data_IF_469246749883
#
_entry.id   IF_469246749883
#
_cell.length_a   1.000
_cell.length_b   1.000
_cell.length_c   1.000
_cell.angle_alpha   90.00
_cell.angle_beta   90.00
_cell.angle_gamma   90.00
#
_symmetry.space_group_name_H-M   'P 1'
#
loop_
_entity.id
_entity.type
_entity.pdbx_description
1 polymer ?
2 non-polymer ?
3 water ?
#
# COMPACT_ATOMS: atom_id res chain seq x y z
N UNK A 7 -22.89 14.87 5.19
CA UNK A 7 -23.01 15.58 3.92
C UNK A 7 -23.84 14.77 2.90
N UNK A 8 -24.74 15.44 2.18
CA UNK A 8 -25.72 14.71 1.37
C UNK A 8 -25.07 14.06 0.16
N UNK A 9 -25.65 12.95 -0.32
CA UNK A 9 -25.07 12.28 -1.50
C UNK A 9 -25.32 13.06 -2.79
N UNK A 10 -24.41 12.88 -3.75
CA UNK A 10 -24.56 13.42 -5.10
C UNK A 10 -24.66 12.24 -6.07
N UNK A 11 -25.14 12.52 -7.27
CA UNK A 11 -25.12 11.48 -8.29
C UNK A 11 -23.69 11.18 -8.74
N UNK A 12 -23.52 10.00 -9.35
CA UNK A 12 -22.22 9.63 -9.89
C UNK A 12 -21.74 10.66 -10.90
N UNK A 13 -22.64 11.16 -11.75
CA UNK A 13 -22.23 12.15 -12.76
C UNK A 13 -21.82 13.47 -12.11
N UNK A 14 -22.56 13.92 -11.08
CA UNK A 14 -22.18 15.13 -10.36
C UNK A 14 -20.82 14.99 -9.69
N UNK A 15 -20.54 13.83 -9.12
CA UNK A 15 -19.22 13.60 -8.53
C UNK A 15 -18.13 13.67 -9.58
N UNK A 16 -18.35 13.03 -10.73
CA UNK A 16 -17.34 13.03 -11.79
C UNK A 16 -17.13 14.42 -12.36
N UNK A 17 -18.17 15.25 -12.38
CA UNK A 17 -18.01 16.62 -12.85
C UNK A 17 -17.16 17.44 -11.89
N UNK A 18 -17.03 16.98 -10.65
CA UNK A 18 -16.20 17.64 -9.65
C UNK A 18 -14.90 16.89 -9.39
N UNK A 19 -14.32 16.29 -10.43
CA UNK A 19 -13.05 15.57 -10.24
C UNK A 19 -11.91 16.55 -9.94
N UNK A 20 -10.77 15.99 -9.51
CA UNK A 20 -9.59 16.79 -9.23
C UNK A 20 -9.18 17.61 -10.45
N UNK A 21 -9.07 18.93 -10.26
CA UNK A 21 -8.81 19.87 -11.34
C UNK A 21 -7.32 20.16 -11.44
N UNK A 22 -6.76 19.95 -12.63
CA UNK A 22 -5.31 20.07 -12.82
C UNK A 22 -4.99 20.42 -14.26
N UNK A 23 -3.95 21.24 -14.44
CA UNK A 23 -3.56 21.67 -15.79
C UNK A 23 -2.58 20.66 -16.38
N UNK A 24 -3.15 19.60 -16.97
CA UNK A 24 -2.31 18.54 -17.52
C UNK A 24 -1.51 18.99 -18.72
N UNK A 25 -1.98 20.01 -19.45
CA UNK A 25 -1.22 20.51 -20.58
C UNK A 25 0.12 21.11 -20.15
N UNK A 26 0.16 21.79 -19.01
CA UNK A 26 1.40 22.41 -18.54
C UNK A 26 2.31 21.47 -17.76
N UNK A 27 1.88 20.26 -17.48
CA UNK A 27 2.59 19.34 -16.59
C UNK A 27 3.24 18.22 -17.39
N UNK A 28 4.46 17.85 -17.00
CA UNK A 28 5.11 16.68 -17.58
C UNK A 28 5.22 15.62 -16.50
N UNK A 29 4.38 14.58 -16.49
CA UNK A 29 4.53 13.52 -15.48
C UNK A 29 5.92 12.90 -15.54
N UNK A 30 6.56 12.67 -14.41
CA UNK A 30 7.91 12.08 -14.48
C UNK A 30 7.87 10.67 -15.06
N UNK A 31 8.81 10.40 -15.95
CA UNK A 31 8.88 9.14 -16.67
C UNK A 31 9.50 8.09 -15.76
N UNK A 32 8.86 6.91 -15.67
CA UNK A 32 9.45 5.82 -14.87
C UNK A 32 10.78 5.37 -15.48
N UNK A 33 11.84 5.41 -14.68
CA UNK A 33 13.14 5.06 -15.21
C UNK A 33 13.26 3.58 -15.52
N UNK A 34 12.71 2.72 -14.66
CA UNK A 34 12.81 1.27 -14.78
C UNK A 34 11.41 0.65 -14.98
N UNK A 35 10.99 0.52 -16.24
CA UNK A 35 9.74 -0.18 -16.53
C UNK A 35 9.94 -1.67 -16.36
N UNK A 36 8.92 -2.35 -15.88
CA UNK A 36 8.98 -3.78 -15.76
C UNK A 36 8.88 -4.23 -14.31
N UNK A 37 9.00 -5.54 -14.12
CA UNK A 37 8.80 -6.19 -12.83
C UNK A 37 10.14 -6.71 -12.32
N UNK A 38 10.44 -6.42 -11.07
CA UNK A 38 11.70 -6.84 -10.45
C UNK A 38 11.44 -7.49 -9.09
N UNK A 39 11.87 -8.73 -8.92
CA UNK A 39 11.89 -9.34 -7.59
C UNK A 39 12.96 -8.66 -6.74
N UNK A 40 12.65 -8.44 -5.47
CA UNK A 40 13.56 -7.80 -4.55
C UNK A 40 13.62 -8.61 -3.25
N UNK A 41 14.66 -8.32 -2.46
CA UNK A 41 14.75 -8.81 -1.09
C UNK A 41 15.41 -7.73 -0.26
N UNK A 42 15.32 -7.89 1.05
CA UNK A 42 15.96 -6.97 1.96
C UNK A 42 16.25 -7.73 3.24
N UNK A 43 17.46 -7.54 3.77
CA UNK A 43 17.87 -8.21 5.00
C UNK A 43 17.21 -7.54 6.21
N UNK A 44 17.15 -8.28 7.30
CA UNK A 44 16.73 -7.69 8.56
C UNK A 44 17.66 -6.53 8.93
N UNK A 45 18.97 -6.71 8.71
CA UNK A 45 19.90 -5.64 9.01
C UNK A 45 19.55 -4.36 8.26
N UNK A 46 19.23 -4.47 6.97
CA UNK A 46 18.82 -3.31 6.20
C UNK A 46 17.52 -2.72 6.71
N UNK A 47 16.51 -3.57 6.92
CA UNK A 47 15.17 -3.08 7.24
C UNK A 47 15.08 -2.49 8.63
N UNK A 48 15.93 -2.89 9.58
CA UNK A 48 15.68 -2.42 10.94
C UNK A 48 15.89 -0.91 11.05
N UNK A 49 16.63 -0.30 10.14
CA UNK A 49 16.76 1.15 10.12
C UNK A 49 15.56 1.86 9.50
N UNK A 50 14.61 1.11 8.95
CA UNK A 50 13.36 1.66 8.42
C UNK A 50 12.15 1.28 9.27
N UNK A 51 12.36 0.69 10.44
CA UNK A 51 11.24 0.31 11.29
C UNK A 51 10.65 1.56 11.93
N UNK A 52 9.31 1.61 11.96
CA UNK A 52 8.56 2.57 12.76
C UNK A 52 8.19 1.81 14.02
N UNK A 53 8.82 2.16 15.14
CA UNK A 53 8.60 1.35 16.34
C UNK A 53 7.30 1.66 17.08
N UNK A 54 6.64 2.77 16.76
CA UNK A 54 5.50 3.15 17.60
C UNK A 54 4.35 2.13 17.47
N UNK A 55 3.98 1.62 16.28
CA UNK A 55 2.94 0.58 16.25
C UNK A 55 3.33 -0.72 16.94
N UNK A 56 4.62 -1.00 17.12
CA UNK A 56 5.05 -2.17 17.89
C UNK A 56 4.63 -2.02 19.34
N UNK A 57 4.89 -0.85 19.92
CA UNK A 57 4.47 -0.61 21.29
C UNK A 57 2.96 -0.61 21.42
N UNK A 58 2.24 -0.16 20.39
CA UNK A 58 0.77 -0.21 20.42
C UNK A 58 0.27 -1.65 20.47
N UNK A 59 0.93 -2.53 19.72
CA UNK A 59 0.57 -3.94 19.74
C UNK A 59 0.74 -4.51 21.14
N UNK A 60 1.71 -4.01 21.89
CA UNK A 60 1.94 -4.41 23.26
C UNK A 60 1.12 -3.59 24.26
N UNK A 61 0.12 -2.85 23.76
CA UNK A 61 -0.81 -2.09 24.60
C UNK A 61 -0.13 -0.99 25.41
N UNK A 62 0.90 -0.36 24.88
CA UNK A 62 1.58 0.76 25.53
C UNK A 62 1.41 2.02 24.70
N UNK A 63 1.04 3.12 25.36
CA UNK A 63 0.76 4.38 24.69
C UNK A 63 1.99 5.26 24.67
N UNK A 64 2.21 5.95 23.54
CA UNK A 64 3.29 6.90 23.42
C UNK A 64 4.11 6.67 22.16
N UNK A 65 4.84 7.71 21.74
CA UNK A 65 5.61 7.67 20.50
C UNK A 65 7.05 7.29 20.81
N UNK A 66 7.60 6.35 20.03
CA UNK A 66 9.02 6.06 20.10
C UNK A 66 9.80 7.18 19.41
N UNK A 67 10.95 7.60 19.96
CA UNK A 67 11.65 7.06 21.13
C UNK A 67 11.23 7.60 22.50
N UNK A 68 10.39 8.64 22.58
CA UNK A 68 10.08 9.23 23.88
C UNK A 68 9.51 8.18 24.85
N UNK A 69 8.84 7.15 24.32
CA UNK A 69 8.19 6.18 25.20
C UNK A 69 9.20 5.48 26.11
N UNK A 70 10.45 5.32 25.65
CA UNK A 70 11.46 4.65 26.47
C UNK A 70 11.75 5.40 27.76
N UNK A 71 11.61 6.73 27.75
CA UNK A 71 11.86 7.55 28.92
C UNK A 71 10.58 7.90 29.68
N UNK A 72 9.47 7.23 29.36
CA UNK A 72 8.21 7.48 30.08
C UNK A 72 8.29 6.98 31.52
N UNK A 73 7.51 7.62 32.39
CA UNK A 73 7.58 7.36 33.82
C UNK A 73 6.77 6.14 34.27
N UNK A 74 5.69 5.78 33.58
CA UNK A 74 4.85 4.68 34.01
C UNK A 74 5.16 3.40 33.24
N UNK A 75 5.41 3.49 31.94
CA UNK A 75 5.67 2.32 31.12
C UNK A 75 7.05 2.30 30.49
N UNK A 76 7.90 3.28 30.79
CA UNK A 76 9.22 3.34 30.16
C UNK A 76 10.07 2.12 30.44
N UNK A 77 10.05 1.63 31.68
CA UNK A 77 10.85 0.45 32.03
C UNK A 77 10.36 -0.78 31.26
N UNK A 78 9.04 -1.01 31.27
CA UNK A 78 8.46 -2.07 30.44
C UNK A 78 8.78 -1.88 28.96
N UNK A 79 8.64 -0.64 28.46
CA UNK A 79 8.96 -0.36 27.04
C UNK A 79 10.40 -0.71 26.73
N UNK A 80 11.33 -0.36 27.63
CA UNK A 80 12.74 -0.67 27.39
C UNK A 80 12.97 -2.17 27.34
N UNK A 81 12.31 -2.92 28.24
CA UNK A 81 12.44 -4.37 28.21
C UNK A 81 11.88 -4.96 26.92
N UNK A 82 10.71 -4.50 26.50
CA UNK A 82 10.16 -4.97 25.23
C UNK A 82 11.10 -4.67 24.08
N UNK A 83 11.67 -3.46 24.07
CA UNK A 83 12.58 -3.04 23.01
C UNK A 83 13.85 -3.89 23.00
N UNK A 84 14.39 -4.20 24.17
CA UNK A 84 15.57 -5.05 24.23
C UNK A 84 15.27 -6.47 23.75
N UNK A 85 14.15 -7.05 24.19
CA UNK A 85 13.79 -8.39 23.74
C UNK A 85 13.55 -8.41 22.23
N UNK A 86 12.91 -7.37 21.71
CA UNK A 86 12.66 -7.30 20.28
C UNK A 86 13.97 -7.25 19.50
N UNK A 87 14.91 -6.42 19.93
CA UNK A 87 16.15 -6.30 19.17
C UNK A 87 17.03 -7.52 19.37
N UNK A 88 16.94 -8.16 20.55
CA UNK A 88 17.63 -9.44 20.73
C UNK A 88 17.07 -10.49 19.76
N UNK A 89 15.75 -10.50 19.56
CA UNK A 89 15.17 -11.47 18.63
C UNK A 89 15.51 -11.10 17.19
N UNK A 90 15.49 -9.80 16.86
CA UNK A 90 15.94 -9.40 15.52
C UNK A 90 17.39 -9.83 15.26
N UNK A 91 18.28 -9.67 16.25
CA UNK A 91 19.66 -10.12 16.08
C UNK A 91 19.71 -11.62 15.75
N UNK A 92 18.90 -12.43 16.43
CA UNK A 92 18.95 -13.88 16.23
C UNK A 92 18.36 -14.26 14.88
N UNK A 93 17.18 -13.72 14.55
CA UNK A 93 16.58 -13.95 13.24
C UNK A 93 17.53 -13.55 12.13
N UNK A 94 18.27 -12.45 12.33
CA UNK A 94 19.22 -11.96 11.35
C UNK A 94 20.38 -12.92 11.19
N UNK A 95 21.01 -13.30 12.31
CA UNK A 95 22.18 -14.17 12.26
C UNK A 95 21.84 -15.55 11.72
N UNK A 96 20.67 -16.07 12.07
CA UNK A 96 20.30 -17.42 11.68
C UNK A 96 19.58 -17.47 10.33
N UNK A 97 19.27 -16.31 9.76
CA UNK A 97 18.56 -16.24 8.48
C UNK A 97 17.28 -17.09 8.50
N UNK A 98 16.53 -16.98 9.62
CA UNK A 98 15.33 -17.77 9.80
C UNK A 98 14.04 -17.03 9.47
N UNK A 99 14.11 -15.73 9.21
CA UNK A 99 12.98 -14.95 8.72
C UNK A 99 13.52 -14.05 7.62
N UNK A 100 13.03 -14.21 6.40
CA UNK A 100 13.71 -13.61 5.24
C UNK A 100 12.76 -12.74 4.44
N UNK A 101 12.79 -11.41 4.64
CA UNK A 101 11.86 -10.52 3.91
C UNK A 101 12.05 -10.59 2.40
N UNK A 102 10.92 -10.57 1.68
CA UNK A 102 10.91 -10.69 0.24
C UNK A 102 9.86 -9.74 -0.35
N UNK A 103 10.07 -9.36 -1.60
CA UNK A 103 9.09 -8.51 -2.24
C UNK A 103 9.23 -8.49 -3.73
N UNK A 104 8.37 -7.68 -4.37
CA UNK A 104 8.41 -7.50 -5.82
C UNK A 104 7.87 -6.11 -6.11
N UNK A 105 8.46 -5.47 -7.13
CA UNK A 105 8.08 -4.12 -7.53
C UNK A 105 7.86 -4.10 -9.04
N UNK A 106 6.93 -3.25 -9.48
CA UNK A 106 6.70 -3.09 -10.92
C UNK A 106 6.32 -1.66 -11.30
N UNK A 107 6.79 -1.21 -12.46
CA UNK A 107 6.36 0.07 -13.03
C UNK A 107 5.88 -0.16 -14.46
N UNK A 108 4.84 0.58 -14.83
CA UNK A 108 4.12 0.36 -16.09
C UNK A 108 3.66 1.69 -16.69
N UNK A 109 3.58 1.78 -18.03
CA UNK A 109 2.88 2.93 -18.66
C UNK A 109 1.41 2.87 -18.30
N UNK A 110 0.82 4.04 -18.04
CA UNK A 110 -0.56 4.10 -17.56
C UNK A 110 -1.21 5.43 -17.94
N UNK A 111 -2.53 5.40 -18.10
CA UNK A 111 -3.30 6.62 -18.25
C UNK A 111 -4.69 6.43 -17.63
N UNK A 112 -5.24 7.53 -17.14
CA UNK A 112 -6.60 7.54 -16.61
C UNK A 112 -7.63 7.49 -17.73
N UNK A 113 -8.66 6.67 -17.54
CA UNK A 113 -9.90 6.80 -18.34
C UNK A 113 -11.06 6.75 -17.36
N UNK A 114 -11.74 7.88 -17.19
CA UNK A 114 -12.86 7.94 -16.24
C UNK A 114 -12.36 7.73 -14.81
N UNK A 115 -13.00 6.82 -14.09
CA UNK A 115 -12.61 6.51 -12.72
C UNK A 115 -11.58 5.38 -12.64
N UNK A 116 -11.05 4.93 -13.78
CA UNK A 116 -10.13 3.81 -13.84
C UNK A 116 -8.79 4.25 -14.40
N UNK A 117 -7.78 3.39 -14.20
CA UNK A 117 -6.42 3.58 -14.70
C UNK A 117 -6.09 2.42 -15.64
N UNK A 118 -5.88 2.73 -16.92
CA UNK A 118 -5.44 1.71 -17.85
C UNK A 118 -3.94 1.50 -17.67
N UNK A 119 -3.52 0.24 -17.65
CA UNK A 119 -2.11 -0.15 -17.52
C UNK A 119 -1.74 -0.87 -18.81
N UNK A 120 -0.74 -0.35 -19.53
CA UNK A 120 -0.44 -0.79 -20.90
C UNK A 120 0.69 -1.81 -20.93
N UNK A 121 0.64 -2.69 -21.94
CA UNK A 121 1.76 -3.60 -22.21
C UNK A 121 3.06 -2.84 -22.43
N UNK A 122 3.00 -1.71 -23.13
CA UNK A 122 4.24 -1.06 -23.53
C UNK A 122 3.95 0.41 -23.86
N UNK A 123 4.99 1.12 -24.30
CA UNK A 123 4.87 2.54 -24.53
C UNK A 123 4.06 2.89 -25.78
N UNK A 124 3.61 1.92 -26.59
CA UNK A 124 2.62 2.27 -27.61
C UNK A 124 1.29 2.70 -27.00
N UNK A 125 1.02 2.33 -25.75
CA UNK A 125 -0.21 2.68 -25.05
C UNK A 125 -1.44 2.29 -25.86
N UNK A 126 -1.41 1.06 -26.37
CA UNK A 126 -2.56 0.51 -27.09
C UNK A 126 -3.16 -0.64 -26.26
N UNK A 127 -2.52 -1.81 -26.30
CA UNK A 127 -3.01 -2.98 -25.56
C UNK A 127 -2.92 -2.77 -24.07
N UNK A 128 -4.03 -3.02 -23.39
CA UNK A 128 -4.17 -2.86 -21.96
C UNK A 128 -3.94 -4.24 -21.36
N UNK A 129 -2.97 -4.36 -20.46
CA UNK A 129 -2.75 -5.64 -19.81
C UNK A 129 -3.63 -5.79 -18.56
N UNK A 130 -3.94 -4.68 -17.88
CA UNK A 130 -4.81 -4.71 -16.70
C UNK A 130 -5.43 -3.33 -16.56
N UNK A 131 -6.58 -3.28 -15.89
CA UNK A 131 -7.17 -2.03 -15.46
C UNK A 131 -7.18 -1.98 -13.95
N UNK A 132 -6.67 -0.89 -13.38
CA UNK A 132 -6.81 -0.60 -11.95
C UNK A 132 -8.07 0.23 -11.78
N UNK A 133 -9.09 -0.36 -11.14
CA UNK A 133 -10.38 0.30 -10.98
C UNK A 133 -10.41 1.07 -9.67
N UNK A 134 -11.01 2.27 -9.68
CA UNK A 134 -11.11 3.08 -8.47
C UNK A 134 -12.52 3.63 -8.29
N UNK A 135 -12.82 3.96 -7.03
CA UNK A 135 -14.07 4.56 -6.60
C UNK A 135 -13.87 6.05 -6.39
N UNK A 136 -14.99 6.79 -6.36
CA UNK A 136 -14.97 8.25 -6.25
C UNK A 136 -15.84 8.68 -5.08
N UNK A 137 -15.33 9.62 -4.28
CA UNK A 137 -16.14 10.24 -3.23
C UNK A 137 -17.47 10.72 -3.81
N UNK A 138 -18.56 10.48 -3.08
CA UNK A 138 -19.87 10.71 -3.69
C UNK A 138 -20.82 11.49 -2.79
N UNK A 139 -20.30 12.47 -2.06
CA UNK A 139 -21.13 13.42 -1.32
C UNK A 139 -20.76 14.85 -1.70
N UNK A 140 -21.58 15.78 -1.24
CA UNK A 140 -21.38 17.20 -1.56
C UNK A 140 -20.06 17.70 -0.95
N UNK A 141 -19.17 18.18 -1.80
CA UNK A 141 -17.86 18.65 -1.36
C UNK A 141 -17.85 20.18 -1.38
N UNK A 142 -17.49 20.78 -0.25
CA UNK A 142 -17.39 22.22 -0.14
C UNK A 142 -15.93 22.63 -0.37
N UNK A 143 -15.68 23.35 -1.45
CA UNK A 143 -14.34 23.83 -1.72
C UNK A 143 -13.32 22.72 -1.77
N UNK A 144 -13.53 21.77 -2.68
CA UNK A 144 -12.67 20.60 -2.85
C UNK A 144 -13.28 19.67 -3.88
N UNK A 145 -12.43 18.87 -4.51
CA UNK A 145 -12.85 17.87 -5.47
C UNK A 145 -13.55 16.69 -4.79
N UNK A 146 -14.36 15.99 -5.57
CA UNK A 146 -14.78 14.64 -5.24
C UNK A 146 -13.68 13.70 -5.74
N UNK A 147 -12.77 13.33 -4.83
CA UNK A 147 -11.53 12.66 -5.24
C UNK A 147 -11.74 11.21 -5.68
N UNK A 148 -10.94 10.81 -6.66
CA UNK A 148 -10.78 9.44 -7.11
C UNK A 148 -9.30 9.24 -7.42
N UNK A 149 -8.73 8.11 -7.01
CA UNK A 149 -7.27 7.96 -7.17
C UNK A 149 -6.86 8.04 -8.63
N UNK A 150 -7.75 7.66 -9.58
CA UNK A 150 -7.42 7.78 -10.99
C UNK A 150 -7.11 9.22 -11.38
N UNK A 151 -7.67 10.21 -10.65
CA UNK A 151 -7.47 11.61 -10.99
C UNK A 151 -6.01 12.03 -10.92
N UNK A 152 -5.16 11.26 -10.23
CA UNK A 152 -3.77 11.65 -10.11
C UNK A 152 -2.91 11.07 -11.22
N UNK A 153 -3.52 10.46 -12.24
CA UNK A 153 -2.82 9.96 -13.42
C UNK A 153 -3.34 10.75 -14.60
N UNK A 154 -2.46 11.08 -15.56
CA UNK A 154 -2.92 11.93 -16.68
C UNK A 154 -4.03 11.25 -17.47
N UNK A 155 -5.11 11.96 -17.80
CA UNK A 155 -6.15 11.40 -18.67
C UNK A 155 -5.58 10.99 -20.02
N UNK A 156 -6.07 9.86 -20.55
CA UNK A 156 -5.62 9.44 -21.87
C UNK A 156 -5.85 10.53 -22.91
N UNK A 157 -6.95 11.28 -22.78
CA UNK A 157 -7.27 12.38 -23.69
C UNK A 157 -6.22 13.48 -23.69
N UNK A 158 -5.45 13.64 -22.61
CA UNK A 158 -4.43 14.68 -22.57
C UNK A 158 -3.21 14.35 -23.42
N UNK A 159 -3.06 13.07 -23.80
CA UNK A 159 -1.90 12.62 -24.54
C UNK A 159 -0.60 12.60 -23.77
N UNK A 160 -0.61 12.86 -22.45
CA UNK A 160 0.62 12.90 -21.67
C UNK A 160 1.05 11.48 -21.26
N UNK A 161 2.34 11.18 -21.42
CA UNK A 161 2.87 9.89 -21.00
C UNK A 161 2.94 9.84 -19.48
N UNK A 162 2.20 8.91 -18.89
CA UNK A 162 2.21 8.75 -17.44
C UNK A 162 2.44 7.27 -17.09
N UNK A 163 2.57 7.02 -15.79
CA UNK A 163 3.04 5.73 -15.28
C UNK A 163 2.33 5.42 -13.97
N UNK A 164 2.34 4.13 -13.62
CA UNK A 164 1.84 3.67 -12.34
C UNK A 164 2.79 2.58 -11.83
N UNK A 165 2.90 2.44 -10.51
CA UNK A 165 3.65 1.36 -9.92
C UNK A 165 2.79 0.46 -9.03
N UNK A 166 3.34 -0.70 -8.70
CA UNK A 166 2.72 -1.54 -7.68
C UNK A 166 3.82 -2.29 -6.96
N UNK A 167 3.48 -2.85 -5.79
CA UNK A 167 4.43 -3.60 -4.99
C UNK A 167 3.70 -4.60 -4.10
N UNK A 168 4.46 -5.60 -3.67
CA UNK A 168 4.01 -6.49 -2.61
C UNK A 168 5.24 -6.88 -1.83
N UNK A 169 5.20 -6.80 -0.49
CA UNK A 169 6.34 -7.16 0.36
C UNK A 169 5.84 -7.96 1.56
N UNK A 170 6.75 -8.78 2.13
CA UNK A 170 6.43 -9.56 3.33
C UNK A 170 7.64 -9.58 4.27
N UNK A 171 7.36 -9.64 5.57
CA UNK A 171 8.42 -9.88 6.53
C UNK A 171 9.09 -11.22 6.37
N UNK A 172 8.46 -12.15 5.67
CA UNK A 172 9.05 -13.46 5.40
C UNK A 172 8.05 -14.60 5.49
N UNK A 173 8.25 -15.62 4.65
CA UNK A 173 7.32 -16.75 4.61
C UNK A 173 7.38 -17.60 5.86
N UNK A 174 8.45 -17.44 6.64
CA UNK A 174 8.69 -18.28 7.81
C UNK A 174 7.88 -17.84 9.03
N UNK A 175 7.13 -16.75 8.95
CA UNK A 175 6.41 -16.21 10.11
C UNK A 175 5.56 -17.26 10.83
N UNK A 176 4.73 -17.98 10.08
CA UNK A 176 3.83 -18.95 10.72
C UNK A 176 4.60 -20.04 11.44
N UNK A 177 5.67 -20.56 10.83
CA UNK A 177 6.44 -21.62 11.50
C UNK A 177 7.05 -21.11 12.80
N UNK A 178 7.57 -19.88 12.80
CA UNK A 178 8.19 -19.39 14.03
C UNK A 178 7.14 -19.11 15.10
N UNK A 179 6.02 -18.52 14.71
CA UNK A 179 4.96 -18.24 15.67
C UNK A 179 4.33 -19.53 16.18
N UNK A 180 4.09 -20.48 15.26
CA UNK A 180 3.44 -21.72 15.67
C UNK A 180 4.30 -22.50 16.64
N UNK A 181 5.64 -22.43 16.48
CA UNK A 181 6.51 -23.13 17.41
C UNK A 181 6.44 -22.53 18.80
N UNK A 182 6.41 -21.18 18.91
CA UNK A 182 6.21 -20.56 20.21
C UNK A 182 4.84 -20.91 20.78
N UNK A 183 3.84 -21.05 19.91
CA UNK A 183 2.52 -21.50 20.33
C UNK A 183 2.59 -22.90 20.92
N UNK A 184 3.31 -23.80 20.26
CA UNK A 184 3.42 -25.15 20.77
C UNK A 184 4.17 -25.18 22.10
N UNK A 185 5.06 -24.21 22.34
CA UNK A 185 5.80 -24.08 23.59
C UNK A 185 4.98 -23.42 24.70
N UNK A 186 3.74 -23.01 24.42
CA UNK A 186 2.93 -22.23 25.36
C UNK A 186 3.61 -20.90 25.71
N UNK A 187 4.38 -20.38 24.77
CA UNK A 187 5.15 -19.15 24.97
C UNK A 187 4.43 -18.05 24.21
N UNK A 188 3.35 -17.56 24.82
CA UNK A 188 2.54 -16.53 24.16
C UNK A 188 3.33 -15.24 23.98
N UNK A 189 4.21 -14.91 24.92
CA UNK A 189 5.02 -13.70 24.83
C UNK A 189 5.82 -13.65 23.54
N UNK A 190 6.54 -14.74 23.25
CA UNK A 190 7.39 -14.76 22.08
C UNK A 190 6.61 -15.02 20.79
N UNK A 191 5.45 -15.67 20.89
CA UNK A 191 4.55 -15.73 19.72
C UNK A 191 4.13 -14.33 19.31
N UNK A 192 3.65 -13.53 20.28
CA UNK A 192 3.29 -12.15 20.03
C UNK A 192 4.50 -11.37 19.51
N UNK A 193 5.67 -11.60 20.11
CA UNK A 193 6.87 -10.84 19.74
C UNK A 193 7.28 -11.12 18.30
N UNK A 194 7.33 -12.39 17.90
CA UNK A 194 7.82 -12.66 16.55
C UNK A 194 6.82 -12.18 15.50
N UNK A 195 5.51 -12.27 15.79
CA UNK A 195 4.53 -11.73 14.85
C UNK A 195 4.62 -10.21 14.79
N UNK A 196 4.85 -9.54 15.92
CA UNK A 196 5.01 -8.10 15.92
C UNK A 196 6.25 -7.70 15.15
N UNK A 197 7.33 -8.46 15.28
CA UNK A 197 8.55 -8.17 14.52
C UNK A 197 8.35 -8.39 13.02
N UNK A 198 7.69 -9.49 12.64
CA UNK A 198 7.40 -9.69 11.22
C UNK A 198 6.58 -8.54 10.66
N UNK A 199 5.59 -8.07 11.44
CA UNK A 199 4.79 -6.92 11.01
C UNK A 199 5.67 -5.67 10.83
N UNK A 200 6.57 -5.39 11.80
CA UNK A 200 7.48 -4.26 11.64
C UNK A 200 8.35 -4.41 10.39
N UNK A 201 8.80 -5.63 10.09
CA UNK A 201 9.69 -5.82 8.94
C UNK A 201 8.94 -5.66 7.63
N UNK A 202 7.69 -6.15 7.57
CA UNK A 202 6.88 -5.92 6.39
C UNK A 202 6.64 -4.43 6.16
N UNK A 203 6.26 -3.71 7.21
CA UNK A 203 6.00 -2.28 7.04
C UNK A 203 7.29 -1.52 6.74
N UNK A 204 8.40 -1.94 7.35
CA UNK A 204 9.69 -1.34 7.04
C UNK A 204 10.07 -1.57 5.59
N UNK A 205 9.83 -2.78 5.07
CA UNK A 205 10.08 -3.07 3.67
C UNK A 205 9.19 -2.20 2.77
N UNK A 206 7.91 -2.00 3.14
CA UNK A 206 7.09 -1.12 2.31
C UNK A 206 7.66 0.31 2.29
N UNK A 207 8.16 0.79 3.44
CA UNK A 207 8.74 2.12 3.50
C UNK A 207 10.04 2.19 2.69
N UNK A 208 10.95 1.24 2.93
CA UNK A 208 12.21 1.19 2.18
C UNK A 208 11.99 1.08 0.67
N UNK A 209 11.11 0.18 0.24
CA UNK A 209 10.89 -0.01 -1.20
C UNK A 209 10.27 1.23 -1.83
N UNK A 210 9.38 1.91 -1.09
CA UNK A 210 8.79 3.14 -1.63
C UNK A 210 9.87 4.19 -1.85
N UNK A 211 10.82 4.29 -0.89
CA UNK A 211 11.95 5.20 -1.08
C UNK A 211 12.77 4.80 -2.30
N UNK A 212 13.03 3.49 -2.46
CA UNK A 212 13.73 2.99 -3.65
C UNK A 212 13.00 3.37 -4.91
N UNK A 213 11.67 3.34 -4.89
CA UNK A 213 10.90 3.68 -6.07
C UNK A 213 11.02 5.18 -6.36
N UNK A 214 10.80 6.03 -5.34
CA UNK A 214 10.87 7.47 -5.59
C UNK A 214 12.25 7.88 -6.06
N UNK A 215 13.29 7.29 -5.48
CA UNK A 215 14.64 7.75 -5.77
C UNK A 215 15.23 7.12 -7.02
N UNK A 216 14.87 5.86 -7.34
CA UNK A 216 15.62 5.09 -8.33
C UNK A 216 14.71 4.41 -9.36
N UNK A 217 13.78 3.54 -8.92
CA UNK A 217 13.01 2.78 -9.92
C UNK A 217 12.15 3.71 -10.78
N UNK A 218 11.35 4.57 -10.13
CA UNK A 218 10.65 5.64 -10.82
C UNK A 218 11.61 6.79 -11.03
N UNK A 219 12.29 7.21 -9.97
CA UNK A 219 13.43 8.08 -10.13
C UNK A 219 13.11 9.56 -10.17
N UNK A 220 11.92 9.96 -9.72
CA UNK A 220 11.54 11.37 -9.74
C UNK A 220 12.08 12.17 -8.57
N UNK A 221 12.62 11.53 -7.54
CA UNK A 221 13.24 12.22 -6.41
C UNK A 221 14.64 11.67 -6.13
N UNK A 222 15.55 11.73 -7.10
CA UNK A 222 16.84 11.04 -6.95
C UNK A 222 17.68 11.55 -5.79
N UNK A 223 17.48 12.80 -5.38
CA UNK A 223 18.30 13.41 -4.36
C UNK A 223 17.57 13.56 -3.03
N UNK A 224 16.43 12.90 -2.90
CA UNK A 224 15.71 12.89 -1.64
C UNK A 224 16.64 12.44 -0.52
N UNK A 225 16.55 13.11 0.63
CA UNK A 225 17.40 12.76 1.76
C UNK A 225 16.61 13.00 3.04
N UNK A 226 15.70 12.07 3.32
CA UNK A 226 14.83 12.17 4.47
C UNK A 226 15.30 11.23 5.56
N UNK A 227 15.16 11.67 6.80
CA UNK A 227 15.37 10.82 7.96
C UNK A 227 14.19 9.85 8.09
N UNK A 228 14.38 8.82 8.91
CA UNK A 228 13.29 7.89 9.17
C UNK A 228 12.09 8.61 9.77
N UNK A 229 12.33 9.55 10.71
CA UNK A 229 11.23 10.31 11.26
C UNK A 229 10.50 11.10 10.18
N UNK A 230 11.23 11.62 9.19
CA UNK A 230 10.59 12.33 8.09
C UNK A 230 9.81 11.39 7.18
N UNK A 231 10.31 10.15 7.01
CA UNK A 231 9.53 9.15 6.28
C UNK A 231 8.23 8.81 7.01
N UNK A 232 8.32 8.64 8.35
CA UNK A 232 7.12 8.33 9.13
C UNK A 232 6.10 9.45 9.00
N UNK A 233 6.57 10.71 8.90
CA UNK A 233 5.67 11.86 8.72
C UNK A 233 5.22 12.04 7.28
N UNK A 234 5.65 11.16 6.35
CA UNK A 234 5.20 11.20 4.96
C UNK A 234 5.63 12.47 4.27
N UNK A 235 6.81 12.97 4.62
CA UNK A 235 7.40 14.18 4.03
C UNK A 235 8.07 13.91 2.69
N UNK A 236 7.44 13.14 1.84
CA UNK A 236 7.92 12.88 0.48
C UNK A 236 6.78 13.16 -0.49
N UNK A 237 7.13 13.21 -1.76
CA UNK A 237 6.18 13.41 -2.83
C UNK A 237 5.65 12.08 -3.33
N UNK A 238 4.33 11.95 -3.40
CA UNK A 238 3.69 10.74 -3.88
C UNK A 238 3.17 9.89 -2.75
N UNK A 239 2.36 8.89 -3.11
CA UNK A 239 1.67 8.04 -2.14
C UNK A 239 1.77 6.57 -2.55
N UNK A 240 1.46 5.68 -1.59
CA UNK A 240 1.49 4.24 -1.84
C UNK A 240 0.20 3.59 -1.32
N UNK A 241 -0.96 4.00 -1.84
CA UNK A 241 -2.22 3.53 -1.26
C UNK A 241 -2.39 2.02 -1.43
N UNK A 242 -3.00 1.39 -0.40
CA UNK A 242 -3.17 -0.07 -0.35
C UNK A 242 -4.64 -0.45 -0.48
N UNK A 243 -4.98 -1.41 -1.36
CA UNK A 243 -6.37 -1.89 -1.43
C UNK A 243 -6.83 -2.35 -0.05
N UNK A 244 -8.07 -2.00 0.27
CA UNK A 244 -8.66 -2.20 1.57
C UNK A 244 -8.66 -0.96 2.44
N UNK A 245 -7.74 -0.04 2.20
CA UNK A 245 -7.64 1.19 2.96
C UNK A 245 -8.59 2.24 2.38
N UNK A 246 -8.80 3.38 3.07
CA UNK A 246 -9.98 4.22 2.75
C UNK A 246 -9.99 4.87 1.36
N UNK A 247 -8.85 5.16 0.70
CA UNK A 247 -8.94 5.75 -0.64
C UNK A 247 -9.24 4.69 -1.71
N UNK A 248 -9.09 3.42 -1.37
CA UNK A 248 -9.33 2.31 -2.31
C UNK A 248 -9.74 1.10 -1.49
N UNK A 249 -10.97 1.09 -1.00
CA UNK A 249 -11.35 0.09 0.00
C UNK A 249 -11.66 -1.29 -0.57
N UNK A 250 -11.62 -1.48 -1.88
CA UNK A 250 -12.16 -2.68 -2.48
C UNK A 250 -11.04 -3.71 -2.59
N UNK A 251 -11.12 -4.77 -1.78
CA UNK A 251 -9.99 -5.70 -1.61
C UNK A 251 -9.69 -6.53 -2.86
N UNK A 252 -10.69 -6.79 -3.73
CA UNK A 252 -10.38 -7.70 -4.83
C UNK A 252 -9.40 -7.09 -5.82
N UNK A 253 -9.13 -5.79 -5.73
CA UNK A 253 -8.08 -5.24 -6.59
C UNK A 253 -6.70 -5.80 -6.26
N UNK A 254 -6.52 -6.45 -5.09
CA UNK A 254 -5.24 -7.12 -4.86
C UNK A 254 -4.99 -8.23 -5.88
N UNK A 255 -6.06 -8.82 -6.45
CA UNK A 255 -5.84 -9.83 -7.49
C UNK A 255 -5.15 -9.22 -8.71
N UNK A 256 -5.43 -7.94 -8.99
CA UNK A 256 -4.79 -7.32 -10.13
C UNK A 256 -3.32 -7.08 -9.85
N UNK A 257 -2.98 -6.67 -8.61
CA UNK A 257 -1.56 -6.55 -8.23
C UNK A 257 -0.87 -7.91 -8.34
N UNK A 258 -1.54 -8.97 -7.87
CA UNK A 258 -0.92 -10.29 -7.92
C UNK A 258 -0.63 -10.73 -9.37
N UNK A 259 -1.51 -10.38 -10.30
CA UNK A 259 -1.27 -10.74 -11.70
C UNK A 259 -0.20 -9.84 -12.32
N UNK A 260 -0.32 -8.53 -12.06
CA UNK A 260 0.57 -7.55 -12.65
C UNK A 260 2.04 -7.84 -12.33
N UNK A 261 2.29 -8.25 -11.09
CA UNK A 261 3.65 -8.42 -10.60
C UNK A 261 4.05 -9.88 -10.50
N UNK A 262 3.18 -10.80 -10.90
CA UNK A 262 3.40 -12.22 -10.65
C UNK A 262 3.89 -12.44 -9.21
N UNK A 263 3.10 -11.93 -8.26
CA UNK A 263 3.55 -11.87 -6.86
C UNK A 263 3.90 -13.24 -6.33
N UNK A 264 3.00 -14.22 -6.49
CA UNK A 264 3.27 -15.52 -5.87
C UNK A 264 4.54 -16.15 -6.44
N UNK A 265 4.75 -16.03 -7.76
CA UNK A 265 5.97 -16.60 -8.36
C UNK A 265 7.22 -15.95 -7.78
N UNK A 266 7.21 -14.63 -7.62
CA UNK A 266 8.43 -13.90 -7.24
C UNK A 266 8.67 -13.84 -5.74
N UNK A 267 7.65 -14.12 -4.91
CA UNK A 267 7.77 -13.89 -3.47
C UNK A 267 7.22 -15.03 -2.63
N UNK A 268 6.37 -15.89 -3.17
CA UNK A 268 5.66 -16.86 -2.38
C UNK A 268 4.42 -16.34 -1.67
N UNK A 269 4.13 -15.05 -1.79
CA UNK A 269 2.96 -14.49 -1.13
C UNK A 269 1.68 -14.90 -1.83
N UNK A 270 0.61 -15.12 -1.06
CA UNK A 270 -0.65 -15.62 -1.57
C UNK A 270 -1.82 -14.71 -1.15
N UNK A 271 -2.95 -14.87 -1.85
CA UNK A 271 -4.22 -14.23 -1.51
C UNK A 271 -5.22 -15.30 -1.09
N UNK A 272 -6.04 -14.99 -0.08
CA UNK A 272 -7.11 -15.87 0.35
C UNK A 272 -8.40 -15.58 -0.43
N UNK A 273 -9.44 -16.34 -0.13
CA UNK A 273 -10.75 -16.12 -0.74
C UNK A 273 -11.34 -14.78 -0.33
N UNK A 274 -10.94 -14.25 0.84
CA UNK A 274 -11.37 -12.94 1.27
C UNK A 274 -10.45 -11.86 0.75
N UNK A 275 -9.45 -12.26 -0.04
CA UNK A 275 -8.40 -11.39 -0.57
C UNK A 275 -7.53 -10.80 0.54
N UNK A 276 -7.43 -11.53 1.66
CA UNK A 276 -6.38 -11.26 2.64
C UNK A 276 -5.05 -11.77 2.08
N UNK A 277 -3.96 -11.14 2.50
CA UNK A 277 -2.62 -11.58 2.11
C UNK A 277 -2.05 -12.60 3.09
N UNK A 278 -1.29 -13.54 2.55
CA UNK A 278 -0.46 -14.45 3.32
C UNK A 278 0.97 -14.31 2.81
N UNK A 279 1.98 -14.18 3.69
CA UNK A 279 1.91 -14.17 5.17
C UNK A 279 1.09 -13.02 5.77
N UNK A 280 0.64 -13.20 7.02
CA UNK A 280 -0.02 -12.11 7.74
C UNK A 280 0.76 -10.81 7.67
N UNK A 281 2.07 -10.87 7.93
CA UNK A 281 2.94 -9.71 7.81
C UNK A 281 3.27 -9.47 6.33
N UNK A 282 2.34 -8.83 5.63
CA UNK A 282 2.43 -8.50 4.22
C UNK A 282 1.82 -7.13 3.98
N UNK A 283 2.35 -6.42 2.97
CA UNK A 283 1.84 -5.14 2.51
C UNK A 283 1.85 -5.18 0.99
N UNK A 284 0.77 -4.67 0.37
CA UNK A 284 0.76 -4.49 -1.08
C UNK A 284 0.05 -3.19 -1.42
N UNK A 285 0.35 -2.64 -2.58
CA UNK A 285 -0.29 -1.40 -2.94
C UNK A 285 0.20 -0.87 -4.26
N UNK A 286 -0.17 0.38 -4.54
CA UNK A 286 0.14 1.10 -5.77
C UNK A 286 1.12 2.20 -5.45
N UNK A 287 1.73 2.77 -6.48
CA UNK A 287 2.54 3.96 -6.35
C UNK A 287 2.04 5.05 -7.28
N UNK A 288 1.85 6.25 -6.74
CA UNK A 288 1.47 7.44 -7.48
C UNK A 288 2.55 8.49 -7.27
N UNK A 289 3.00 9.13 -8.36
CA UNK A 289 4.03 10.15 -8.28
C UNK A 289 3.50 11.56 -8.13
N UNK A 290 2.21 11.82 -8.42
CA UNK A 290 1.78 13.19 -8.62
C UNK A 290 1.97 14.01 -7.34
N UNK A 291 2.45 15.25 -7.43
CA UNK A 291 2.72 16.03 -6.20
C UNK A 291 1.47 16.37 -5.37
N UNK A 292 0.27 16.35 -5.96
CA UNK A 292 -0.96 16.61 -5.23
C UNK A 292 -1.65 15.33 -4.76
N UNK A 293 -1.08 14.17 -5.07
CA UNK A 293 -1.70 12.93 -4.61
C UNK A 293 -1.67 12.88 -3.09
N UNK A 294 -2.74 12.36 -2.52
CA UNK A 294 -2.89 12.35 -1.07
C UNK A 294 -3.88 11.26 -0.68
N UNK A 295 -3.86 10.92 0.60
CA UNK A 295 -4.83 9.99 1.16
C UNK A 295 -6.11 10.71 1.58
N UNK A 296 -7.22 9.99 1.56
CA UNK A 296 -8.55 10.48 1.88
C UNK A 296 -9.42 9.23 1.98
N UNK A 297 -10.69 9.43 2.37
CA UNK A 297 -11.66 8.33 2.41
C UNK A 297 -12.67 8.49 1.29
N UNK A 298 -12.83 7.43 0.48
CA UNK A 298 -13.94 7.36 -0.47
C UNK A 298 -15.28 7.53 0.25
N UNK A 299 -15.45 6.82 1.37
CA UNK A 299 -16.66 6.86 2.20
C UNK A 299 -17.86 6.28 1.45
N UNK A 300 -19.07 6.76 1.72
CA UNK A 300 -20.26 6.02 1.30
C UNK A 300 -20.66 6.35 -0.13
N UNK A 301 -20.98 5.32 -0.88
CA UNK A 301 -21.32 5.46 -2.30
C UNK A 301 -22.73 4.92 -2.54
N UNK A 302 -23.27 5.30 -3.68
CA UNK A 302 -24.67 5.05 -4.00
C UNK A 302 -24.81 3.95 -5.05
N UNK A 303 -26.07 3.56 -5.30
CA UNK A 303 -26.33 2.41 -6.16
C UNK A 303 -25.85 2.64 -7.58
N UNK A 304 -25.94 3.89 -8.07
CA UNK A 304 -25.44 4.14 -9.43
C UNK A 304 -23.95 3.82 -9.55
N UNK A 305 -23.16 4.17 -8.53
CA UNK A 305 -21.72 3.90 -8.63
C UNK A 305 -21.43 2.41 -8.45
N UNK A 306 -22.18 1.75 -7.56
CA UNK A 306 -22.03 0.31 -7.39
C UNK A 306 -22.28 -0.41 -8.70
N UNK A 307 -23.36 -0.04 -9.41
CA UNK A 307 -23.72 -0.75 -10.64
C UNK A 307 -22.69 -0.48 -11.73
N UNK A 308 -22.16 0.75 -11.79
CA UNK A 308 -21.13 1.09 -12.77
C UNK A 308 -19.84 0.35 -12.48
N UNK A 309 -19.46 0.26 -11.19
CA UNK A 309 -18.26 -0.48 -10.82
C UNK A 309 -18.41 -1.95 -11.20
N UNK A 310 -19.60 -2.52 -10.97
CA UNK A 310 -19.84 -3.91 -11.36
C UNK A 310 -19.62 -4.12 -12.85
N UNK A 311 -20.23 -3.27 -13.69
CA UNK A 311 -19.98 -3.40 -15.14
C UNK A 311 -18.49 -3.37 -15.46
N UNK A 312 -17.76 -2.41 -14.88
CA UNK A 312 -16.36 -2.25 -15.25
C UNK A 312 -15.52 -3.44 -14.81
N UNK A 313 -15.89 -4.05 -13.68
CA UNK A 313 -15.21 -5.19 -13.09
C UNK A 313 -15.59 -6.53 -13.71
N UNK A 314 -16.62 -6.58 -14.54
CA UNK A 314 -17.12 -7.86 -14.99
C UNK A 314 -17.84 -8.65 -13.91
N UNK A 315 -18.40 -7.97 -12.91
CA UNK A 315 -19.05 -8.58 -11.77
C UNK A 315 -20.53 -8.29 -11.81
N UNK A 316 -21.31 -9.14 -11.14
CA UNK A 316 -22.71 -8.80 -10.92
C UNK A 316 -22.82 -7.74 -9.82
N UNK A 317 -23.94 -7.02 -9.85
CA UNK A 317 -24.23 -6.05 -8.80
C UNK A 317 -24.21 -6.74 -7.42
N UNK A 318 -24.78 -7.94 -7.34
CA UNK A 318 -24.76 -8.70 -6.08
C UNK A 318 -23.34 -8.93 -5.59
N UNK A 319 -22.43 -9.35 -6.49
CA UNK A 319 -21.03 -9.53 -6.10
C UNK A 319 -20.42 -8.26 -5.52
N UNK A 320 -20.61 -7.13 -6.21
CA UNK A 320 -19.99 -5.88 -5.77
C UNK A 320 -20.55 -5.45 -4.42
N UNK A 321 -21.84 -5.73 -4.15
CA UNK A 321 -22.40 -5.32 -2.87
C UNK A 321 -21.77 -6.11 -1.73
N UNK A 322 -21.28 -7.31 -2.01
CA UNK A 322 -20.53 -8.02 -0.97
C UNK A 322 -19.17 -7.36 -0.76
N UNK A 323 -18.46 -7.05 -1.83
CA UNK A 323 -17.12 -6.53 -1.68
C UNK A 323 -17.11 -5.10 -1.14
N UNK A 324 -18.17 -4.32 -1.41
CA UNK A 324 -18.23 -2.93 -1.01
C UNK A 324 -19.19 -2.69 0.14
N UNK A 325 -19.61 -3.74 0.83
CA UNK A 325 -20.60 -3.62 1.90
C UNK A 325 -20.28 -2.48 2.87
N UNK A 326 -19.03 -2.31 3.36
CA UNK A 326 -18.77 -1.22 4.30
C UNK A 326 -18.93 0.16 3.72
N UNK A 327 -18.93 0.32 2.39
CA UNK A 327 -19.00 1.63 1.79
C UNK A 327 -20.36 1.91 1.19
N UNK A 328 -21.33 1.01 1.37
CA UNK A 328 -22.64 1.25 0.79
C UNK A 328 -23.38 2.31 1.59
N UNK A 329 -23.89 3.33 0.88
CA UNK A 329 -24.65 4.39 1.52
C UNK A 329 -26.14 4.17 1.37
N UNK A 330 -26.55 2.92 1.23
CA UNK A 330 -27.93 2.51 1.06
C UNK A 330 -28.05 1.08 1.58
N UNK A 331 -29.28 0.60 1.76
CA UNK A 331 -29.46 -0.76 2.27
C UNK A 331 -29.47 -1.80 1.14
#
# INVERSE_FOLDING_TARGET
>A
GSKKPRTPPVTLEAARDNDFAFDWQAYTPPVAHRLGVQEVEASIETLRNYIDWTPFFMTWSLAGKYPRILEDEVVGVEAQRLFKDANDMLDKLSAEKTLNPRGVVGLFPANRVGDDIEIYRDETRTHVINVSHHLRQQTEKTGFANYCLADFVAPKLSGKADYIGAFAVTGGLEEDALADAFEAQHDDYNKIMVKALADRLAEAFAEYLHERVRKVYWGYAPNENLSNEELIRENYQGIRPAPGYPACPEHTEKATIWELLEVEKHTGMKLTESFAMWPGASVSGWYFSHPDSKYYAVAQIQRDQVEDYARRKGMSVTEVERWLAPNLGYDAD
#
